data_IF_724104165825
#
_entry.id   IF_724104165825
#
_cell.length_a   1.000
_cell.length_b   1.000
_cell.length_c   1.000
_cell.angle_alpha   90.00
_cell.angle_beta   90.00
_cell.angle_gamma   90.00
#
_symmetry.space_group_name_H-M   'P 1'
#
loop_
_entity.id
_entity.type
_entity.pdbx_description
1 polymer ?
#
# COMPACT_ATOMS: atom_id res chain seq x y z
N UNK A 1 -3.86 -8.65 24.81
CA UNK A 1 -4.60 -8.38 23.34
C UNK A 1 -5.47 -7.50 23.31
N UNK A 2 -5.39 -6.55 22.64
CA UNK A 2 -6.81 -5.74 22.46
C UNK A 2 -7.42 -5.77 21.30
N UNK A 3 -8.75 -5.64 21.36
CA UNK A 3 -9.20 -6.24 20.04
C UNK A 3 -9.45 -5.37 18.99
N UNK A 4 -9.70 -5.72 17.58
CA UNK A 4 -9.53 -4.56 16.66
C UNK A 4 -11.07 -3.78 16.63
N UNK A 5 -10.54 -2.60 16.40
CA UNK A 5 -11.78 -1.72 15.99
C UNK A 5 -11.86 -1.32 14.48
N UNK A 6 -12.91 -1.65 13.96
CA UNK A 6 -12.34 -1.44 12.20
C UNK A 6 -13.09 0.03 12.36
N UNK A 7 -12.67 0.66 11.50
CA UNK A 7 -12.74 2.40 11.29
C UNK A 7 -13.92 2.13 9.58
N UNK A 8 -14.24 3.59 9.18
CA UNK A 8 -14.52 3.45 7.92
C UNK A 8 -13.84 2.85 6.72
N UNK A 9 -14.18 2.44 6.03
CA UNK A 9 -12.81 1.61 5.07
C UNK A 9 -12.76 2.55 3.98
N UNK A 10 -13.19 4.12 3.43
CA UNK A 10 -13.13 4.91 2.40
C UNK A 10 -12.81 6.12 2.78
N UNK A 11 -12.15 6.83 3.17
CA UNK A 11 -11.82 8.30 3.22
C UNK A 11 -11.85 9.14 2.51
N UNK A 12 -13.60 9.63 2.44
CA UNK A 12 -13.94 10.57 1.35
C UNK A 12 -14.87 11.66 2.33
N UNK A 13 -14.39 12.07 3.66
CA UNK A 13 -14.85 13.44 3.79
C UNK A 13 -13.79 14.62 3.67
N UNK A 14 -14.33 15.90 3.56
CA UNK A 14 -13.58 16.66 2.49
C UNK A 14 -12.42 17.10 3.63
N UNK A 15 -13.10 17.43 5.03
CA UNK A 15 -11.79 17.44 5.76
C UNK A 15 -10.77 16.37 6.34
N UNK A 16 -10.95 15.42 6.55
CA UNK A 16 -10.07 14.76 6.19
C UNK A 16 -9.00 14.57 5.49
N UNK A 17 -10.11 14.80 4.04
CA UNK A 17 -8.77 14.52 2.69
C UNK A 17 -7.99 15.65 2.35
N UNK A 18 -8.17 16.85 3.23
CA UNK A 18 -7.94 17.94 2.69
C UNK A 18 -6.50 18.12 3.67
N UNK A 19 -6.86 17.44 4.75
CA UNK A 19 -6.24 17.85 6.82
C UNK A 19 -4.99 16.74 6.20
N UNK A 20 -4.67 15.08 5.66
CA UNK A 20 -4.28 14.47 5.31
C UNK A 20 -3.66 14.41 3.73
N UNK A 21 -3.94 15.53 2.76
CA UNK A 21 -3.40 15.60 1.54
C UNK A 21 -2.71 16.96 2.52
N UNK A 22 -2.56 18.09 3.03
CA UNK A 22 -2.18 18.90 3.41
C UNK A 22 -0.79 18.10 4.34
N UNK A 23 -0.76 17.34 5.55
CA UNK A 23 -0.11 16.61 5.88
C UNK A 23 1.42 16.34 5.16
N UNK A 24 2.64 16.64 5.84
CA UNK A 24 3.76 16.28 5.10
C UNK A 24 4.24 14.39 5.76
N UNK A 25 3.90 13.73 5.04
CA UNK A 25 4.23 12.58 5.14
C UNK A 25 5.85 12.13 3.95
N UNK A 26 6.28 13.20 3.50
CA UNK A 26 7.41 13.29 3.12
C UNK A 26 8.85 12.28 3.26
N UNK A 27 9.20 12.27 4.63
CA UNK A 27 9.94 11.58 4.95
C UNK A 27 9.34 9.92 5.11
N UNK A 28 8.35 9.78 5.43
CA UNK A 28 8.25 8.22 5.85
C UNK A 28 7.16 7.42 4.54
N UNK A 29 6.69 8.91 2.96
CA UNK A 29 7.10 8.11 1.90
C UNK A 29 7.79 7.79 1.02
N UNK A 30 9.15 8.76 0.94
CA UNK A 30 10.06 8.05 0.77
C UNK A 30 11.29 7.17 1.42
N UNK A 31 10.96 6.66 2.79
CA UNK A 31 11.33 5.29 3.47
C UNK A 31 10.90 4.08 2.38
N UNK A 32 9.26 3.83 2.07
CA UNK A 32 8.66 3.20 1.22
C UNK A 32 9.33 2.74 0.19
N UNK A 33 10.09 3.91 -0.47
CA UNK A 33 10.29 3.76 -2.17
C UNK A 33 11.85 3.28 -1.54
N UNK A 34 12.64 3.43 -0.59
CA UNK A 34 13.93 3.24 -0.56
C UNK A 34 13.72 1.75 -0.30
N UNK A 35 12.80 0.95 0.26
CA UNK A 35 12.58 -0.08 0.92
C UNK A 35 12.06 -0.70 -0.33
N UNK A 36 11.94 -0.56 -1.46
CA UNK A 36 11.77 -1.70 -2.48
C UNK A 36 13.07 -1.32 -3.29
N UNK A 37 13.91 -0.53 -3.28
CA UNK A 37 14.83 -0.53 -3.84
C UNK A 37 16.03 -1.46 -3.28
N UNK A 38 15.92 -1.29 -1.81
CA UNK A 38 16.51 -2.39 -1.16
C UNK A 38 16.77 -3.44 -1.50
N UNK A 39 14.93 -4.18 -1.52
CA UNK A 39 14.37 -5.37 -1.20
C UNK A 39 14.96 -5.71 -2.91
N UNK A 40 14.82 -5.08 -4.28
CA UNK A 40 15.43 -5.52 -5.16
C UNK A 40 17.06 -5.27 -5.52
N UNK A 41 17.83 -4.89 -4.90
CA UNK A 41 19.35 -4.97 -4.42
C UNK A 41 19.37 -6.34 -3.57
N UNK A 42 18.89 -6.35 -2.83
CA UNK A 42 18.93 -7.85 -1.66
C UNK A 42 18.74 -9.25 -2.94
N UNK A 43 18.09 -9.25 -3.93
CA UNK A 43 17.97 -10.24 -4.87
C UNK A 43 18.42 -9.39 -5.57
N UNK A 44 19.11 -8.98 -6.19
CA UNK A 44 20.08 -8.63 -7.42
C UNK A 44 18.92 -8.65 -8.47
N UNK A 45 17.94 -8.01 -8.53
CA UNK A 45 16.89 -7.91 -9.25
C UNK A 45 16.42 -6.40 -9.80
N UNK A 46 16.54 -6.20 -10.73
CA UNK A 46 15.92 -4.61 -11.17
C UNK A 46 15.01 -4.83 -12.12
N UNK A 47 13.86 -3.72 -12.15
CA UNK A 47 12.70 -4.30 -12.72
C UNK A 47 13.50 -3.57 -14.53
N UNK A 48 12.54 -4.83 -15.52
CA UNK A 48 12.64 -4.75 -17.00
C UNK A 48 12.30 -3.06 -17.20
N UNK A 49 12.43 -3.29 -18.65
CA UNK A 49 12.21 -1.83 -19.29
C UNK A 49 10.72 -1.83 -19.44
N UNK A 50 10.15 -0.48 -18.87
CA UNK A 50 8.58 -0.41 -19.69
C UNK A 50 7.96 -1.40 -17.75
N UNK A 51 8.51 -1.55 -17.45
CA UNK A 51 8.08 -2.25 -16.22
C UNK A 51 6.56 -1.50 -15.25
N UNK A 52 5.80 -1.82 -15.00
CA UNK A 52 4.78 -1.56 -14.19
C UNK A 52 4.26 -2.13 -12.74
N UNK A 53 4.06 -0.29 -12.03
CA UNK A 53 4.20 -0.26 -10.84
C UNK A 53 2.76 0.07 -10.55
N UNK A 54 2.18 -0.77 -9.39
CA UNK A 54 0.80 -0.53 -9.20
C UNK A 54 0.99 -0.20 -7.58
N UNK A 55 0.26 0.98 -7.22
CA UNK A 55 0.13 1.67 -6.06
C UNK A 55 -1.55 1.15 -5.26
N UNK A 56 -1.66 0.76 -4.37
CA UNK A 56 -3.02 0.07 -4.05
C UNK A 56 -3.55 1.17 -2.78
N UNK A 57 -4.44 1.96 -2.70
CA UNK A 57 -4.73 2.60 -2.08
C UNK A 57 -4.09 4.08 -2.11
N UNK A 58 -3.79 4.54 -3.11
CA UNK A 58 -2.75 5.34 -3.35
C UNK A 58 -3.07 6.36 -2.85
N UNK A 59 -4.18 7.15 -2.26
CA UNK A 59 -4.04 8.17 -1.81
C UNK A 59 -3.82 9.40 -2.37
N UNK A 60 -3.54 10.42 -1.78
CA UNK A 60 -3.15 11.76 -2.24
C UNK A 60 -1.61 11.55 -3.83
N UNK A 61 -1.91 10.29 -3.66
CA UNK A 61 -0.35 10.02 -4.76
C UNK A 61 0.87 10.35 -4.47
N UNK A 62 1.25 10.71 -3.46
CA UNK A 62 2.43 11.03 -2.41
C UNK A 62 3.56 9.55 -3.30
N UNK A 63 3.59 8.47 -2.59
CA UNK A 63 4.04 7.51 -2.99
C UNK A 63 4.48 7.20 -4.47
N UNK A 64 3.13 6.99 -4.85
CA UNK A 64 3.24 6.94 -6.56
C UNK A 64 3.65 7.74 -7.42
N UNK A 65 3.88 8.86 -7.12
CA UNK A 65 4.55 9.84 -7.77
C UNK A 65 6.14 10.09 -7.61
N UNK A 66 6.75 9.67 -6.16
CA UNK A 66 7.76 8.77 -5.68
C UNK A 66 8.20 7.79 -6.62
N UNK A 67 7.65 6.61 -6.82
CA UNK A 67 7.90 5.71 -7.46
C UNK A 67 8.32 5.82 -9.12
N UNK A 68 7.05 7.06 -9.85
CA UNK A 68 7.45 7.28 -11.40
C UNK A 68 8.68 8.18 -11.09
N UNK A 69 9.10 9.21 -10.35
CA UNK A 69 10.36 10.19 -10.19
C UNK A 69 11.59 8.91 -10.45
N UNK A 70 11.82 7.50 -9.03
CA UNK A 70 12.96 6.88 -9.17
C UNK A 70 12.73 6.21 -10.02
N UNK A 71 12.04 5.65 -10.80
CA UNK A 71 12.04 4.42 -12.36
C UNK A 71 11.63 5.36 -13.05
N UNK A 72 12.21 6.00 -14.16
CA UNK A 72 11.44 6.84 -15.07
C UNK A 72 11.12 6.04 -16.32
N UNK A 73 11.60 5.14 -16.57
CA UNK A 73 11.39 4.28 -17.10
C UNK A 73 10.14 3.38 -16.80
N UNK A 74 9.60 3.43 -15.90
CA UNK A 74 8.61 2.24 -15.80
C UNK A 74 7.11 3.56 -15.76
N UNK A 75 6.10 2.90 -15.88
CA UNK A 75 4.54 3.34 -15.97
C UNK A 75 4.14 3.23 -14.12
N UNK A 76 3.78 4.32 -13.76
CA UNK A 76 3.42 4.10 -12.65
C UNK A 76 1.50 4.06 -12.22
N UNK A 77 0.71 3.02 -11.83
CA UNK A 77 -0.76 3.26 -11.60
C UNK A 77 -1.51 3.35 -10.35
N UNK A 78 -1.58 4.34 -9.86
CA UNK A 78 -2.45 4.55 -8.38
C UNK A 78 -3.57 4.29 -8.82
N UNK A 79 -4.03 3.24 -7.60
CA UNK A 79 -5.50 3.18 -6.95
C UNK A 79 -6.15 3.44 -6.17
N UNK A 80 -6.95 4.22 -5.51
CA UNK A 80 -8.09 4.46 -4.75
C UNK A 80 -9.24 4.41 -4.76
N UNK A 81 -10.20 4.20 -3.76
CA UNK A 81 -11.72 3.82 -3.70
C UNK A 81 -11.73 5.73 -3.73
N UNK A 82 -11.41 6.41 -2.97
CA UNK A 82 -12.23 7.50 -2.92
C UNK A 82 -11.62 8.63 -4.20
N UNK A 83 -13.01 9.64 -4.39
CA UNK A 83 -12.82 10.15 -5.75
C UNK A 83 -11.87 11.39 -4.99
N UNK A 84 -12.37 12.00 -4.10
CA UNK A 84 -11.29 12.82 -3.95
C UNK A 84 -9.68 12.90 -3.70
N UNK A 85 -9.10 11.87 -3.57
CA UNK A 85 -7.82 11.11 -3.42
C UNK A 85 -7.58 11.50 -4.63
N UNK A 86 -8.28 10.72 -5.54
CA UNK A 86 -8.01 10.65 -6.82
C UNK A 86 -7.77 12.02 -7.60
N UNK A 87 -8.92 12.92 -7.23
CA UNK A 87 -8.74 14.40 -7.75
C UNK A 87 -7.66 14.85 -7.39
N UNK A 88 -6.97 14.91 -5.87
CA UNK A 88 -6.01 15.64 -5.27
C UNK A 88 -4.64 15.36 -6.33
N UNK A 89 -4.77 13.61 -6.21
CA UNK A 89 -3.26 12.93 -6.96
C UNK A 89 -3.23 13.61 -8.55
N UNK A 90 -4.19 13.28 -9.36
CA UNK A 90 -3.86 13.90 -10.70
C UNK A 90 -3.86 15.81 -10.93
N UNK A 91 -4.36 16.45 -9.91
CA UNK A 91 -3.97 17.66 -9.99
C UNK A 91 -2.43 17.87 -9.33
N UNK A 92 -1.80 17.29 -8.66
CA UNK A 92 -0.57 16.90 -8.16
C UNK A 92 0.55 16.78 -9.50
N UNK A 93 -0.20 15.47 -10.37
CA UNK A 93 0.82 15.05 -11.51
C UNK A 93 0.36 15.96 -12.74
N UNK A 94 -0.11 17.05 -12.85
CA UNK A 94 -0.39 17.91 -13.94
C UNK A 94 0.38 18.79 -13.43
N UNK A 95 0.18 19.28 -12.39
CA UNK A 95 1.56 20.43 -11.89
C UNK A 95 2.54 20.28 -11.74
N UNK A 96 3.01 18.81 -11.45
CA UNK A 96 4.58 18.26 -11.79
C UNK A 96 4.75 18.29 -13.04
N UNK A 97 4.06 18.25 -14.16
CA UNK A 97 4.06 18.13 -15.77
C UNK A 97 4.04 16.48 -15.90
N UNK A 98 3.63 15.84 -15.37
CA UNK A 98 4.25 14.52 -15.63
C UNK A 98 3.11 13.30 -16.45
N UNK A 99 3.13 12.83 -17.26
CA UNK A 99 2.03 13.19 -18.90
C UNK A 99 1.70 11.20 -18.07
N UNK A 100 0.06 11.08 -18.75
CA UNK A 100 -0.54 10.37 -17.81
C UNK A 100 -0.06 9.12 -18.76
N UNK A 101 1.02 8.73 -19.33
CA UNK A 101 1.09 7.71 -19.79
C UNK A 101 2.24 7.06 -19.05
N UNK A 102 2.95 7.62 -18.37
CA UNK A 102 3.70 7.52 -17.53
C UNK A 102 3.55 7.09 -15.66
N UNK A 103 2.32 8.23 -15.64
CA UNK A 103 1.79 8.28 -14.01
C UNK A 103 0.71 8.38 -14.35
N UNK A 104 -0.68 7.65 -13.74
CA UNK A 104 -1.63 7.80 -13.97
C UNK A 104 -2.52 6.98 -12.31
N UNK A 105 -3.38 7.75 -12.20
CA UNK A 105 -4.23 7.46 -10.93
C UNK A 105 -5.92 6.99 -11.47
N UNK A 106 -6.42 6.22 -11.11
CA UNK A 106 -7.65 5.24 -11.41
C UNK A 106 -8.63 5.16 -10.09
N UNK A 107 -10.29 5.67 -10.09
CA UNK A 107 -10.47 4.88 -8.83
C UNK A 107 -10.65 3.52 -8.88
N UNK A 108 -10.59 2.95 -8.37
CA UNK A 108 -10.84 0.94 -8.06
C UNK A 108 -10.80 0.58 -6.41
N UNK A 109 -12.26 -0.18 -6.47
CA UNK A 109 -12.58 -0.74 -5.04
C UNK A 109 -11.87 -2.08 -5.06
N UNK A 110 -11.89 -2.91 -3.87
CA UNK A 110 -11.39 -4.00 -4.19
C UNK A 110 -12.05 -4.97 -3.49
N UNK A 111 -12.01 -6.12 -3.65
CA UNK A 111 -11.17 -6.98 -4.16
C UNK A 111 -10.42 -6.30 -5.79
N UNK A 112 -9.75 -6.81 -6.50
CA UNK A 112 -9.52 -6.80 -7.80
C UNK A 112 -8.80 -7.85 -8.54
N UNK A 113 -9.56 -8.02 -9.63
CA UNK A 113 -9.21 -9.52 -10.45
C UNK A 113 -8.10 -8.79 -11.60
N UNK A 114 -8.29 -7.57 -11.95
CA UNK A 114 -7.46 -7.46 -13.02
C UNK A 114 -7.00 -5.41 -12.75
N UNK A 115 -6.14 -4.77 -13.25
CA UNK A 115 -5.61 -3.31 -13.24
C UNK A 115 -5.16 -3.07 -14.72
N UNK A 116 -5.62 -3.36 -15.64
CA UNK A 116 -4.60 -4.08 -17.26
C UNK A 116 -3.62 -4.81 -17.23
N UNK A 117 -2.41 -4.07 -17.62
CA UNK A 117 -1.86 -5.42 -17.48
C UNK A 117 -1.19 -5.62 -15.87
N UNK A 118 -0.51 -6.78 -15.81
CA UNK A 118 0.30 -7.59 -14.88
C UNK A 118 1.26 -6.61 -14.12
N UNK A 119 1.69 -6.23 -12.99
CA UNK A 119 2.28 -5.40 -11.93
C UNK A 119 3.80 -5.95 -11.95
N UNK A 120 4.95 -5.55 -12.07
CA UNK A 120 5.96 -5.77 -11.53
C UNK A 120 6.46 -5.54 -9.98
N UNK A 121 5.70 -4.59 -9.41
CA UNK A 121 5.76 -4.48 -8.55
C UNK A 121 3.93 -4.06 -7.82
N UNK A 122 3.81 -4.37 -6.61
CA UNK A 122 2.84 -4.00 -5.81
C UNK A 122 2.98 -3.40 -4.77
N UNK A 123 3.04 -2.27 -4.70
CA UNK A 123 3.09 -1.43 -3.77
C UNK A 123 1.64 -1.39 -2.68
N UNK A 124 1.21 -0.89 -1.26
CA UNK A 124 0.16 -0.33 -0.54
C UNK A 124 1.15 0.30 1.01
N UNK A 125 1.01 0.84 0.86
CA UNK A 125 0.48 1.61 2.65
C UNK A 125 -0.04 2.05 3.19
N UNK A 126 -0.48 2.29 4.38
CA UNK A 126 -1.60 2.04 5.44
C UNK A 126 -2.51 2.44 4.91
N UNK A 127 -3.07 0.95 4.03
CA UNK A 127 -4.19 0.38 3.60
C UNK A 127 -5.16 -0.85 4.16
N UNK A 128 -4.80 -1.74 4.68
CA UNK A 128 -5.31 -2.90 5.30
C UNK A 128 -5.75 -2.68 6.38
N UNK A 129 -5.67 -1.49 7.58
CA UNK A 129 -6.10 -1.44 8.28
C UNK A 129 -7.86 -0.39 8.13
N UNK A 130 -7.56 0.09 7.54
CA UNK A 130 -9.09 0.32 6.61
C UNK A 130 -10.08 -0.44 6.27
N UNK A 131 -9.40 -1.78 5.92
CA UNK A 131 -10.71 -3.10 4.94
C UNK A 131 -10.87 -3.92 6.52
N UNK A 132 -12.77 -4.07 6.20
CA UNK A 132 -13.17 -4.78 6.82
C UNK A 132 -12.63 -6.21 6.60
N UNK A 133 -12.57 -6.69 5.84
CA UNK A 133 -12.46 -7.56 5.15
C UNK A 133 -11.07 -8.16 4.23
N UNK A 134 -9.80 -8.17 4.78
CA UNK A 134 -8.13 -7.88 4.48
C UNK A 134 -7.77 -8.83 3.42
N UNK A 135 -8.80 -10.00 3.24
CA UNK A 135 -9.00 -10.68 2.33
C UNK A 135 -9.14 -10.40 0.96
N UNK A 136 -9.67 -8.79 0.93
CA UNK A 136 -9.88 -8.20 -0.34
C UNK A 136 -8.62 -7.45 -0.67
N UNK A 137 -7.47 -7.03 0.02
CA UNK A 137 -5.97 -6.62 -0.17
C UNK A 137 -5.57 -8.05 -1.09
N UNK A 138 -5.59 -9.09 -0.35
CA UNK A 138 -4.04 -10.47 -0.57
C UNK A 138 -5.06 -11.29 -1.79
N UNK A 139 -6.20 -11.28 -1.74
CA UNK A 139 -6.97 -12.00 -2.86
C UNK A 139 -6.80 -10.84 -4.62
N UNK A 140 -6.59 -9.86 -4.12
CA UNK A 140 -6.07 -8.99 -5.33
C UNK A 140 -4.65 -9.11 -5.82
N UNK A 141 -3.70 -9.53 -4.87
CA UNK A 141 -2.15 -9.32 -5.89
C UNK A 141 -2.02 -10.29 -6.30
N UNK A 142 -2.21 -12.15 -6.24
CA UNK A 142 -1.84 -12.83 -7.29
C UNK A 142 -2.71 -12.34 -8.68
N UNK A 143 -4.00 -12.12 -8.64
CA UNK A 143 -4.34 -11.62 -10.17
C UNK A 143 -4.08 -10.68 -11.15
N UNK A 144 -3.20 -9.59 -10.12
CA UNK A 144 -2.37 -7.99 -10.44
C UNK A 144 -1.13 -8.21 -10.93
N UNK A 145 -0.76 -9.69 -10.36
CA UNK A 145 1.23 -9.85 -10.25
C UNK A 145 1.32 -10.31 -11.62
N UNK A 146 2.79 -9.87 -12.01
CA UNK A 146 3.09 -10.14 -12.83
C UNK A 146 4.13 -11.54 -12.66
N UNK A 147 4.87 -12.22 -13.77
CA UNK A 147 5.31 -13.59 -12.79
C UNK A 147 6.43 -13.41 -11.95
N UNK A 148 6.91 -12.53 -11.61
CA UNK A 148 8.25 -12.35 -10.72
C UNK A 148 7.50 -11.07 -10.18
N UNK A 149 6.68 -10.53 -9.52
CA UNK A 149 6.08 -9.40 -8.89
C UNK A 149 6.96 -9.29 -7.47
N UNK A 150 7.29 -7.80 -7.50
CA UNK A 150 7.74 -7.62 -5.58
C UNK A 150 6.52 -7.03 -5.15
N UNK A 151 6.84 -7.63 -4.05
CA UNK A 151 5.58 -6.94 -3.26
C UNK A 151 5.84 -6.02 -1.87
N UNK A 152 5.58 -5.37 -1.45
CA UNK A 152 5.57 -4.71 -0.40
C UNK A 152 4.38 -3.86 -0.40
N UNK A 153 4.21 -4.44 1.21
CA UNK A 153 2.45 -3.60 2.01
C UNK A 153 3.76 -3.19 3.12
N UNK A 154 3.03 -1.61 3.49
CA UNK A 154 3.56 -1.28 4.84
C UNK A 154 2.14 -0.64 5.17
N UNK A 155 1.93 -1.08 6.72
CA UNK A 155 0.91 -0.76 7.44
C UNK A 155 1.42 -0.03 9.24
N UNK A 156 0.22 0.60 9.90
CA UNK A 156 -0.21 0.54 11.34
C UNK A 156 0.09 -1.32 11.91
N UNK A 157 1.04 -1.04 13.09
CA UNK A 157 0.41 -2.21 13.84
C UNK A 157 -0.16 -1.92 15.20
N UNK A 158 -1.78 -2.78 15.41
CA UNK A 158 -1.80 -2.82 16.01
C UNK A 158 -1.27 -2.77 17.90
N UNK A 159 -1.30 -1.95 18.93
CA UNK A 159 -0.42 -1.70 19.82
C UNK A 159 -1.06 -3.16 20.59
N UNK A 160 -0.43 -3.24 21.74
CA UNK A 160 -0.90 -4.13 22.70
C UNK A 160 -1.98 -3.45 23.75
N UNK A 161 -1.63 -2.31 23.84
CA UNK A 161 -2.54 -1.34 24.88
C UNK A 161 -2.84 0.09 24.67
N UNK A 162 -3.91 0.79 25.73
CA UNK A 162 -4.22 1.93 25.45
C UNK A 162 -3.30 2.70 26.04
N UNK A 163 -2.57 2.12 26.60
CA UNK A 163 -0.89 2.82 27.20
C UNK A 163 -0.20 3.33 25.99
N UNK A 164 0.27 1.98 24.99
CA UNK A 164 1.07 2.07 24.19
C UNK A 164 0.15 3.01 22.57
N UNK A 165 -0.81 2.91 22.34
CA UNK A 165 -2.06 4.14 21.57
C UNK A 165 -1.59 5.05 22.09
N UNK A 166 -1.36 5.87 23.73
CA UNK A 166 -1.49 7.23 23.76
C UNK A 166 0.04 7.67 23.56
N UNK A 167 0.66 6.90 23.76
CA UNK A 167 2.50 6.94 23.31
C UNK A 167 2.45 7.41 21.99
N UNK A 168 2.08 6.41 21.46
CA UNK A 168 2.15 6.69 19.56
C UNK A 168 1.73 8.02 19.64
N UNK A 169 0.49 8.68 19.56
CA UNK A 169 0.28 9.30 19.29
C UNK A 169 0.86 10.69 20.02
N UNK A 170 0.97 10.76 20.54
CA UNK A 170 2.17 11.99 21.65
C UNK A 170 3.51 11.56 20.74
N UNK A 171 4.02 10.71 20.51
CA UNK A 171 5.49 10.93 19.77
C UNK A 171 5.14 11.16 18.23
N UNK A 172 4.23 10.61 17.76
CA UNK A 172 3.37 11.31 15.96
C UNK A 172 3.26 12.24 15.75
N UNK A 173 2.01 12.09 16.39
CA UNK A 173 0.48 13.43 15.91
C UNK A 173 0.07 14.60 16.91
N UNK A 174 1.25 14.78 18.32
CA UNK A 174 0.75 15.62 18.99
C UNK A 174 0.74 16.73 18.66
N UNK A 175 1.52 17.64 17.08
CA UNK A 175 1.74 18.86 16.92
C UNK A 175 0.90 18.74 15.54
N UNK A 176 -0.21 17.30 15.63
CA UNK A 176 -0.82 17.52 14.25
C UNK A 176 -2.15 18.44 14.05
N UNK A 177 -2.89 18.87 13.16
CA UNK A 177 -4.62 19.01 13.43
C UNK A 177 -5.39 17.92 14.26
N UNK A 178 -6.34 18.23 15.00
CA UNK A 178 -7.20 17.26 16.14
C UNK A 178 -7.43 16.27 14.79
N UNK A 179 -8.32 16.68 13.75
CA UNK A 179 -8.60 15.46 12.59
C UNK A 179 -7.86 14.41 12.75
N UNK A 180 -6.34 14.39 12.67
CA UNK A 180 -5.59 13.21 11.98
C UNK A 180 -5.15 12.70 13.33
N UNK A 181 -4.98 13.42 14.24
CA UNK A 181 -4.69 13.23 16.01
C UNK A 181 -5.84 11.94 16.13
N UNK A 182 -7.23 12.24 16.14
CA UNK A 182 -8.24 11.46 15.97
C UNK A 182 -8.33 10.21 15.09
N UNK A 183 -7.68 10.47 13.78
CA UNK A 183 -7.89 9.45 12.72
C UNK A 183 -6.54 8.59 12.70
N UNK A 184 -5.82 9.10 13.45
CA UNK A 184 -4.39 8.18 13.94
C UNK A 184 -4.78 7.22 14.59
N UNK A 185 -5.22 7.93 15.82
CA UNK A 185 -5.52 6.97 16.83
C UNK A 185 -6.78 5.85 16.81
N UNK A 186 -7.56 6.37 15.91
CA UNK A 186 -8.60 5.33 15.17
C UNK A 186 -8.10 3.75 14.16
N UNK A 187 -6.96 4.36 13.39
CA UNK A 187 -6.42 3.76 12.68
C UNK A 187 -5.29 2.86 13.41
N UNK A 188 -4.96 2.83 14.44
CA UNK A 188 -4.03 2.16 15.21
C UNK A 188 -5.05 0.71 16.22
N UNK A 189 -6.39 1.75 16.46
CA UNK A 189 -7.00 0.71 16.91
C UNK A 189 -7.68 -0.34 15.82
N UNK A 190 -7.67 0.30 14.10
CA UNK A 190 -8.21 -0.51 13.17
C UNK A 190 -7.22 -1.72 12.80
N UNK A 191 -5.99 -1.45 12.75
CA UNK A 191 -4.53 -2.06 12.77
C UNK A 191 -4.86 -3.51 12.88
N UNK A 192 -3.91 -4.18 12.06
CA UNK A 192 -3.88 -5.73 12.16
C UNK A 192 -2.14 -5.93 13.11
N UNK A 193 -2.36 -7.19 13.94
CA UNK A 193 -1.12 -7.66 14.33
C UNK A 193 -0.08 -8.47 13.43
N UNK A 194 0.74 -8.56 13.51
CA UNK A 194 1.63 -9.64 12.81
C UNK A 194 0.97 -11.13 12.51
N UNK A 195 0.73 -11.51 14.06
CA UNK A 195 0.04 -12.75 13.79
C UNK A 195 -1.10 -12.96 13.13
N UNK A 196 -1.92 -11.16 13.00
CA UNK A 196 -2.96 -11.88 12.10
C UNK A 196 -2.63 -11.47 10.79
N UNK A 197 -2.02 -10.54 10.21
CA UNK A 197 -1.72 -10.72 9.06
C UNK A 197 -1.07 -11.87 8.32
N UNK A 198 -0.20 -12.81 8.94
CA UNK A 198 0.48 -13.89 8.83
C UNK A 198 -0.25 -14.79 8.79
N UNK A 199 -1.39 -14.82 9.43
CA UNK A 199 -2.64 -15.57 9.38
C UNK A 199 -3.30 -15.74 7.91
N UNK A 200 -4.00 -14.32 7.76
CA UNK A 200 -4.36 -13.47 6.68
C UNK A 200 -3.89 -14.36 5.30
N UNK A 201 -2.59 -14.28 5.13
CA UNK A 201 -1.54 -14.66 4.22
C UNK A 201 -1.87 -16.12 3.85
N UNK A 202 -1.51 -16.58 4.98
CA UNK A 202 -1.57 -18.24 4.74
C UNK A 202 -3.11 -18.56 3.95
N UNK A 203 -3.98 -17.47 4.49
CA UNK A 203 -5.67 -17.92 3.72
C UNK A 203 -6.30 -18.03 2.24
N UNK A 204 -4.79 -16.90 2.23
CA UNK A 204 -4.88 -16.21 0.48
C UNK A 204 -3.64 -16.79 -0.28
N UNK A 205 -3.15 -17.85 0.27
CA UNK A 205 -2.02 -18.62 -0.28
C UNK A 205 -0.87 -18.07 -0.76
N UNK A 206 -0.33 -17.02 0.25
CA UNK A 206 0.54 -16.17 0.19
C UNK A 206 1.60 -16.42 1.27
N UNK A 207 1.53 -16.86 2.42
CA UNK A 207 2.04 -17.52 3.15
C UNK A 207 4.03 -17.38 2.97
N UNK A 208 4.25 -17.38 2.16
CA UNK A 208 5.46 -17.68 1.65
C UNK A 208 6.70 -15.92 1.87
N UNK A 209 5.30 -15.23 1.39
CA UNK A 209 5.68 -13.49 1.48
C UNK A 209 6.17 -13.43 3.43
N UNK A 210 7.12 -12.51 3.45
CA UNK A 210 7.50 -12.20 5.17
C UNK A 210 6.69 -10.90 5.29
N UNK A 211 6.44 -11.26 6.80
CA UNK A 211 5.53 -10.15 7.68
C UNK A 211 6.77 -9.92 8.81
N UNK A 212 6.95 -8.55 9.10
CA UNK A 212 7.79 -8.01 10.07
C UNK A 212 7.13 -6.92 10.85
N UNK A 213 7.95 -6.54 12.44
CA UNK A 213 7.12 -5.76 12.88
C UNK A 213 8.49 -4.95 12.53
N UNK A 214 8.34 -3.11 12.38
CA UNK A 214 9.44 -3.13 11.66
C UNK A 214 9.38 -1.08 12.89
N UNK A 215 10.15 -0.73 13.05
CA UNK A 215 9.62 1.07 14.01
C UNK A 215 8.61 0.31 15.39
N UNK A 216 8.40 1.38 15.48
CA UNK A 216 7.38 1.19 17.15
C UNK A 216 6.13 1.11 16.84
N UNK A 217 5.68 1.13 15.27
CA UNK A 217 4.17 1.40 15.09
C UNK A 217 3.73 0.65 13.75
N UNK A 218 4.61 0.24 13.03
CA UNK A 218 4.69 -0.36 11.54
C UNK A 218 4.56 -1.96 11.76
N UNK A 219 4.25 -2.80 10.51
CA UNK A 219 4.03 -3.74 10.26
C UNK A 219 4.48 -3.76 8.51
N UNK A 220 5.53 -4.59 7.91
CA UNK A 220 5.56 -4.82 6.67
C UNK A 220 5.21 -5.95 6.17
N UNK A 221 4.82 -6.41 5.57
CA UNK A 221 4.65 -7.63 4.41
C UNK A 221 5.59 -7.51 3.21
N UNK A 222 6.70 -8.57 2.61
CA UNK A 222 7.16 -8.14 1.33
C UNK A 222 7.94 -10.03 0.98
N UNK A 223 7.94 -9.74 -0.47
CA UNK A 223 8.40 -10.68 -1.30
C UNK A 223 8.32 -11.13 -2.55
N UNK A 224 8.47 -11.76 -3.08
CA UNK A 224 7.98 -11.84 -4.32
C UNK A 224 6.90 -12.86 -4.43
N UNK A 225 5.68 -12.07 -5.37
CA UNK A 225 4.65 -13.36 -6.06
C UNK A 225 5.39 -13.92 -7.42
N UNK A 226 5.22 -15.41 -7.60
CA UNK A 226 5.58 -16.56 -8.78
C UNK A 226 4.35 -16.25 -9.01
N UNK A 227 3.85 -15.43 -10.42
CA UNK A 227 3.20 -15.95 -11.10
C UNK A 227 2.57 -16.70 -11.66
N UNK A 228 1.30 -17.18 -11.74
CA UNK A 228 0.72 -18.44 -12.25
C UNK A 228 1.06 -18.66 -14.02
N UNK A 229 2.12 -19.61 -13.66
CA UNK A 229 2.22 -20.52 -14.71
C UNK A 229 0.94 -20.50 -15.40
N UNK A 230 0.61 -19.64 -16.34
CA UNK A 230 -0.75 -20.55 -17.16
C UNK A 230 -0.52 -21.79 -17.89
N UNK A 231 -0.86 -23.18 -17.06
CA UNK A 231 -0.76 -24.40 -17.43
C UNK A 231 -0.20 -24.39 -19.02
N UNK A 232 1.08 -25.01 -19.21
CA UNK A 232 1.45 -25.57 -20.30
C UNK A 232 0.89 -26.78 -20.20
N UNK A 233 0.25 -26.46 -21.02
CA UNK A 233 -1.31 -27.67 -22.29
C UNK A 233 0.46 -29.31 -22.37
N UNK A 234 -0.46 -30.22 -21.07
CA UNK A 234 0.65 -31.60 -21.31
C UNK A 234 -0.13 -31.89 -22.63
N UNK A 235 0.13 -31.38 -23.86
CA UNK A 235 0.02 -32.47 -25.17
C UNK A 235 0.68 -34.20 -24.43
N UNK A 236 -0.30 -34.91 -24.54
CA UNK A 236 -0.08 -36.26 -24.48
C UNK A 236 0.05 -36.72 -25.79
N UNK A 237 0.86 -37.63 -26.13
CA UNK A 237 0.92 -38.20 -27.61
C UNK A 237 -0.13 -39.05 -27.71
#
# INVERSE_FOLDING_TARGET
MMLRIPEPEVMNDPLQVDAYAAADFSSTDQTVVERVAMLLQASAASFPDQARLLDLGCGPGNITALLAQRWPHCSVLGLDAADRMIAVADERRRAAGLPSERLRYDKALLPLQQAGQPADLIVSNSLLHHLHDPQQLWSSLIPLASPQCLVLHRDLRRPDSEASIDRLCQCHVADAPSVLQRDYRASLHASFTVEEVKAQLLLAGLGHLQVDAVEDRYLEVSGWIAGCQAGSDVSRP
#
